data_IF_337337931229
#
_entry.id   IF_337337931229
#
_cell.length_a   1.000
_cell.length_b   1.000
_cell.length_c   1.000
_cell.angle_alpha   90.00
_cell.angle_beta   90.00
_cell.angle_gamma   90.00
#
_symmetry.space_group_name_H-M   'P 1'
#
loop_
_entity.id
_entity.type
_entity.pdbx_description
1 polymer ?
#
# COMPACT_ATOMS: atom_id res chain seq x y z
N UNK A 1 9.94 -6.22 -5.87
CA UNK A 1 9.12 -5.49 -5.33
C UNK A 1 8.90 -4.69 -6.41
N UNK A 2 7.19 -3.89 -6.20
CA UNK A 2 6.77 -3.72 -7.50
C UNK A 2 6.93 -2.36 -7.66
N UNK A 3 7.32 -2.54 -8.85
CA UNK A 3 7.61 -0.91 -10.00
C UNK A 3 7.25 -0.02 -9.68
N UNK A 4 5.99 0.33 -9.75
CA UNK A 4 4.46 1.17 -9.59
C UNK A 4 5.07 1.52 -7.52
N UNK A 5 4.74 0.81 -7.55
CA UNK A 5 4.45 1.03 -5.63
C UNK A 5 6.05 1.77 -5.14
N UNK A 6 6.95 1.23 -5.82
CA UNK A 6 7.95 1.74 -5.46
C UNK A 6 8.33 3.14 -5.96
N UNK A 7 8.09 3.24 -7.08
CA UNK A 7 7.57 4.82 -7.65
C UNK A 7 7.08 6.04 -6.62
N UNK A 8 5.83 5.33 -6.50
CA UNK A 8 4.76 6.00 -5.62
C UNK A 8 5.06 5.96 -4.38
N UNK A 9 5.87 5.35 -3.83
CA UNK A 9 6.57 5.34 -2.55
C UNK A 9 7.98 6.32 -2.20
N UNK A 10 8.40 6.63 -3.36
CA UNK A 10 9.69 7.56 -3.80
C UNK A 10 9.03 8.92 -3.60
N UNK A 11 8.27 9.24 -3.99
CA UNK A 11 7.14 10.34 -4.67
C UNK A 11 7.64 10.49 -6.54
N UNK A 12 8.24 9.58 -6.92
CA UNK A 12 8.05 9.34 -8.43
C UNK A 12 6.78 9.46 -8.85
N UNK A 13 6.24 10.35 -8.76
CA UNK A 13 4.91 10.30 -9.55
C UNK A 13 4.56 10.23 -11.01
N UNK A 14 5.31 11.12 -11.47
CA UNK A 14 5.22 11.93 -12.83
C UNK A 14 6.25 10.45 -13.26
N UNK A 15 7.40 9.80 -13.27
CA UNK A 15 8.27 9.09 -13.85
C UNK A 15 7.40 7.77 -13.89
N UNK A 16 6.51 7.39 -12.73
CA UNK A 16 5.09 6.26 -12.41
C UNK A 16 4.42 6.89 -13.92
N UNK A 17 4.13 8.28 -13.84
CA UNK A 17 2.88 8.42 -14.95
C UNK A 17 3.56 8.03 -16.47
N UNK A 18 4.76 8.72 -16.46
CA UNK A 18 5.21 8.61 -17.92
C UNK A 18 5.75 6.52 -18.23
N UNK A 19 6.13 6.24 -17.12
CA UNK A 19 6.48 4.67 -17.56
C UNK A 19 5.04 4.01 -17.45
N UNK A 20 3.85 4.10 -17.15
CA UNK A 20 2.62 3.71 -17.55
C UNK A 20 1.94 3.83 -18.81
N UNK A 21 2.15 5.24 -19.51
CA UNK A 21 1.60 5.76 -20.68
C UNK A 21 1.61 5.11 -22.19
N UNK A 22 2.88 4.82 -22.12
CA UNK A 22 3.29 3.40 -22.86
C UNK A 22 3.00 1.65 -22.90
N UNK A 23 3.20 1.69 -21.38
CA UNK A 23 2.59 0.52 -21.27
C UNK A 23 1.44 -0.42 -21.29
N UNK A 24 1.41 -1.92 -22.39
CA UNK A 24 0.60 -2.48 -22.62
C UNK A 24 0.05 -3.37 -21.43
N UNK A 25 -0.63 -2.82 -20.40
CA UNK A 25 -0.64 -3.70 -18.91
C UNK A 25 -2.62 -3.56 -19.54
N UNK A 26 -2.64 -5.07 -18.52
CA UNK A 26 -4.17 -4.94 -18.51
C UNK A 26 -5.06 -4.28 -17.71
N UNK A 27 -6.50 -4.51 -17.58
CA UNK A 27 -7.21 -3.43 -17.29
C UNK A 27 -6.99 -3.49 -15.51
N UNK A 28 -7.25 -4.46 -14.73
CA UNK A 28 -6.80 -4.46 -13.12
C UNK A 28 -5.54 -4.03 -12.67
N UNK A 29 -4.42 -4.07 -13.59
CA UNK A 29 -3.13 -4.07 -12.95
C UNK A 29 -3.52 -1.99 -13.46
N UNK A 30 -3.88 -1.45 -14.50
CA UNK A 30 -4.13 -0.21 -14.60
C UNK A 30 -5.25 0.47 -13.42
N UNK A 31 -6.01 -0.37 -13.03
CA UNK A 31 -6.86 0.17 -11.58
C UNK A 31 -5.79 0.52 -10.37
N UNK A 32 -4.50 -0.39 -10.23
CA UNK A 32 -4.03 -0.46 -9.04
C UNK A 32 -3.44 0.97 -9.32
N UNK A 33 -2.11 0.88 -10.81
CA UNK A 33 -1.62 1.83 -10.77
C UNK A 33 -1.95 3.35 -10.88
N UNK A 34 -3.94 3.74 -11.41
CA UNK A 34 -4.06 4.61 -10.91
C UNK A 34 -4.79 4.91 -9.62
N UNK A 35 -5.01 4.03 -9.23
CA UNK A 35 -4.90 4.90 -7.50
C UNK A 35 -3.62 4.92 -6.46
N UNK A 36 -2.29 4.20 -7.16
CA UNK A 36 -1.05 4.43 -6.92
C UNK A 36 -0.49 6.04 -7.29
N UNK A 37 -1.05 6.37 -8.44
CA UNK A 37 -0.50 7.99 -9.33
C UNK A 37 -1.86 8.88 -8.44
N UNK A 38 -2.55 8.59 -7.45
CA UNK A 38 -3.64 9.15 -6.82
C UNK A 38 -2.86 9.40 -5.34
N UNK A 39 -1.91 8.44 -5.19
CA UNK A 39 -1.56 8.12 -3.82
C UNK A 39 -2.74 7.38 -2.87
N UNK A 40 -4.05 7.11 -3.14
CA UNK A 40 -4.86 6.35 -2.55
C UNK A 40 -4.44 4.80 -2.54
N UNK A 41 -3.49 4.58 -1.51
CA UNK A 41 -2.79 3.18 -1.15
C UNK A 41 -4.25 2.50 -0.61
N UNK A 42 -5.44 3.16 -0.32
CA UNK A 42 -6.39 2.27 0.29
C UNK A 42 -7.11 1.45 -0.82
N UNK A 43 -7.43 2.39 -2.01
CA UNK A 43 -8.14 1.30 -2.84
C UNK A 43 -6.73 1.20 -3.65
N UNK A 44 -5.34 1.10 -4.06
CA UNK A 44 -4.64 0.09 -4.26
C UNK A 44 -4.16 -0.92 -3.72
N UNK A 45 -4.35 -1.12 -2.27
CA UNK A 45 -4.60 -2.22 -1.39
C UNK A 45 -5.49 -3.20 -1.81
N UNK A 46 -6.94 -2.80 -2.24
CA UNK A 46 -8.11 -3.36 -2.81
C UNK A 46 -7.86 -4.26 -3.76
N UNK A 47 -7.49 -3.00 -4.78
CA UNK A 47 -7.00 -3.21 -6.41
C UNK A 47 -6.17 -4.32 -6.48
N UNK A 48 -5.00 -4.54 -5.03
CA UNK A 48 -4.07 -5.70 -5.03
C UNK A 48 -4.77 -6.91 -4.95
N UNK A 49 -5.62 -6.55 -4.02
CA UNK A 49 -6.55 -7.95 -3.67
C UNK A 49 -6.97 -8.72 -4.31
N UNK A 50 -7.99 -8.29 -5.18
CA UNK A 50 -8.85 -8.18 -6.61
C UNK A 50 -7.80 -9.16 -7.57
N UNK A 51 -6.55 -9.05 -8.04
CA UNK A 51 -5.80 -9.79 -8.51
C UNK A 51 -4.95 -10.90 -7.72
N UNK A 52 -5.33 -10.81 -6.72
CA UNK A 52 -4.21 -12.22 -5.80
C UNK A 52 -2.87 -11.63 -5.77
N UNK A 53 -2.40 -10.61 -5.69
CA UNK A 53 -0.77 -9.52 -5.06
C UNK A 53 -0.54 -9.50 -3.94
N UNK A 54 -1.36 -10.49 -2.58
CA UNK A 54 -1.08 -10.40 -1.43
C UNK A 54 0.22 -9.70 -1.23
N UNK A 55 1.33 -9.71 -1.22
CA UNK A 55 2.48 -8.76 -0.82
C UNK A 55 2.77 -7.78 -1.44
N UNK A 56 1.53 -6.91 -2.50
CA UNK A 56 1.86 -5.51 -2.84
C UNK A 56 0.39 -5.08 -2.10
N UNK A 57 -0.58 -5.86 -1.68
CA UNK A 57 -2.03 -5.63 -1.09
C UNK A 57 -1.57 -5.15 0.50
N UNK A 58 -0.28 -6.56 0.97
CA UNK A 58 0.00 -5.76 2.81
C UNK A 58 0.57 -4.58 2.70
N UNK A 59 1.66 -4.28 1.63
CA UNK A 59 2.75 -3.07 1.61
C UNK A 59 1.77 -1.98 1.38
N UNK A 60 0.71 -1.99 0.13
CA UNK A 60 -0.17 -0.39 0.24
C UNK A 60 -0.91 -0.16 1.55
N UNK A 61 -1.60 -1.42 2.20
CA UNK A 61 -2.14 -0.77 3.43
C UNK A 61 -1.28 -0.72 4.42
N UNK A 62 -0.41 -0.78 4.28
CA UNK A 62 0.54 -0.52 5.81
C UNK A 62 1.03 1.01 4.84
N UNK A 63 1.09 1.37 3.83
CA UNK A 63 1.57 2.98 3.41
C UNK A 63 0.05 3.66 3.50
N UNK A 64 -0.67 3.25 3.18
CA UNK A 64 -2.25 3.25 3.64
C UNK A 64 -2.41 3.57 5.02
N UNK A 65 -1.86 3.38 6.41
CA UNK A 65 -2.20 3.31 7.38
C UNK A 65 -1.50 4.59 7.76
N UNK A 66 -0.12 4.31 7.41
CA UNK A 66 0.96 6.09 7.52
C UNK A 66 -0.04 7.03 7.17
N UNK A 67 -0.48 7.11 6.08
CA UNK A 67 -0.88 8.28 5.55
C UNK A 67 -2.13 8.73 6.25
N UNK A 68 -2.77 7.50 6.45
CA UNK A 68 -4.24 8.06 7.84
C UNK A 68 -4.10 8.49 8.99
N UNK A 69 -2.59 8.22 9.37
CA UNK A 69 -2.09 8.92 10.98
C UNK A 69 -1.73 10.02 10.33
N UNK A 70 -1.10 10.56 9.37
CA UNK A 70 -0.45 11.62 9.22
C UNK A 70 -1.64 12.87 9.11
N UNK A 71 -3.02 12.40 8.42
CA UNK A 71 -4.33 12.92 8.27
C UNK A 71 -5.32 12.29 9.40
N UNK A 72 -4.65 12.59 10.52
CA UNK A 72 -5.41 12.39 12.17
C UNK A 72 -6.53 10.89 11.86
N UNK A 73 -6.58 10.41 11.19
CA UNK A 73 -8.12 9.28 10.92
C UNK A 73 -7.21 7.91 11.25
N UNK A 74 -7.14 7.81 13.19
CA UNK A 74 -6.91 6.89 13.59
C UNK A 74 -7.57 5.55 13.51
N UNK A 75 -8.93 5.56 13.55
CA UNK A 75 -9.30 4.17 13.32
C UNK A 75 -9.35 4.28 12.04
N UNK A 76 -9.22 4.24 11.25
CA UNK A 76 -8.99 3.82 9.40
C UNK A 76 -7.49 3.25 9.61
N UNK A 77 -6.68 4.16 10.13
CA UNK A 77 -5.31 3.43 10.05
C UNK A 77 -5.09 2.30 11.08
N UNK A 78 -5.72 2.04 11.63
CA UNK A 78 -5.80 0.74 13.02
C UNK A 78 -6.39 0.18 11.60
N UNK A 79 -7.16 -0.07 11.24
CA UNK A 79 -7.47 -1.09 10.46
C UNK A 79 -6.92 -1.42 9.30
N UNK A 80 -6.11 -0.53 8.55
CA UNK A 80 -5.42 -1.18 7.51
C UNK A 80 -4.07 -1.65 8.35
N UNK A 81 -3.27 -1.36 9.14
CA UNK A 81 -2.13 -1.56 10.06
C UNK A 81 -2.68 -3.40 10.24
N UNK A 82 -3.76 -3.53 10.71
CA UNK A 82 -4.57 -5.01 11.13
C UNK A 82 -4.68 -6.00 9.86
N UNK A 83 -4.91 -5.89 9.12
CA UNK A 83 -4.78 -6.04 7.53
C UNK A 83 -3.60 -6.66 7.37
N UNK A 84 -2.34 -5.48 7.16
CA UNK A 84 -1.07 -5.56 6.59
C UNK A 84 -0.25 -6.64 7.68
N UNK A 85 -0.75 -6.12 9.16
CA UNK A 85 0.03 -7.40 10.02
C UNK A 85 -0.65 -8.39 9.83
N UNK A 86 -1.42 -8.90 9.64
CA UNK A 86 -2.07 -10.32 9.48
C UNK A 86 -1.10 -10.59 8.33
N UNK A 87 -1.01 -10.67 7.43
CA UNK A 87 0.00 -11.12 6.18
C UNK A 87 1.19 -11.17 6.69
N UNK A 88 1.90 -10.16 7.03
CA UNK A 88 3.10 -9.78 7.70
C UNK A 88 3.71 -10.98 8.81
N UNK A 89 2.59 -11.58 9.50
CA UNK A 89 3.08 -12.21 10.70
C UNK A 89 3.08 -13.81 10.29
N UNK A 90 2.43 -13.96 9.44
CA UNK A 90 1.88 -15.27 8.27
C UNK A 90 3.35 -15.57 7.28
N UNK A 91 4.00 -14.76 7.03
CA UNK A 91 4.94 -14.82 6.25
C UNK A 91 6.92 -14.36 7.11
N UNK A 92 6.24 -14.13 8.37
CA UNK A 92 7.72 -13.52 9.14
C UNK A 92 8.55 -12.71 8.75
N UNK A 93 7.82 -11.97 8.34
CA UNK A 93 8.58 -10.75 7.89
C UNK A 93 8.24 -9.62 9.12
N UNK A 94 9.71 -9.59 10.45
CA UNK A 94 9.52 -9.13 11.48
C UNK A 94 9.92 -8.18 11.58
N UNK A 95 10.61 -7.56 10.57
CA UNK A 95 10.90 -5.62 10.40
C UNK A 95 9.89 -5.45 10.18
N UNK A 96 8.58 -5.50 9.59
CA UNK A 96 7.26 -4.66 9.41
C UNK A 96 6.38 -5.55 10.05
N UNK A 97 6.18 -6.92 11.48
CA UNK A 97 5.85 -6.99 12.12
C UNK A 97 5.92 -5.44 13.27
N UNK A 98 7.50 -5.32 13.62
CA UNK A 98 7.47 -4.44 14.92
C UNK A 98 7.58 -3.24 14.36
N UNK A 99 7.43 -2.72 13.15
CA UNK A 99 7.17 -1.17 12.64
C UNK A 99 5.62 -0.95 12.76
N UNK A 100 4.81 -2.36 11.95
CA UNK A 100 3.43 -1.99 12.72
C UNK A 100 2.94 -2.10 13.86
N UNK A 101 3.35 -2.56 14.85
CA UNK A 101 3.03 -2.70 16.21
C UNK A 101 3.54 -1.74 17.17
N UNK A 102 4.83 -0.88 16.61
CA UNK A 102 5.04 0.41 16.88
C UNK A 102 3.77 1.54 16.50
N UNK A 103 3.12 1.29 14.72
CA UNK A 103 2.35 2.08 14.63
C UNK A 103 1.25 2.71 15.66
N UNK A 104 0.60 1.29 15.72
CA UNK A 104 -0.75 0.64 16.52
C UNK A 104 -0.74 1.50 17.61
N UNK A 105 0.75 1.02 18.38
CA UNK A 105 0.90 1.80 20.14
C UNK A 105 0.63 3.03 20.39
N UNK A 106 0.91 3.93 18.63
CA UNK A 106 1.28 5.91 19.07
C UNK A 106 -0.06 5.98 18.73
N UNK A 107 -1.03 4.78 17.89
CA UNK A 107 -2.54 5.53 17.64
C UNK A 107 -3.68 5.13 18.54
N UNK A 108 -3.19 4.29 19.70
CA UNK A 108 -4.09 4.38 21.31
C UNK A 108 -3.76 5.01 21.90
#
# INVERSE_FOLDING_TARGET
>A
MDGPLAMADLGRVDALRAAVEGAAIGEPWRLVVGALLQGDYVTAADRYADVGARTYEAHSRFRAAKRLLDQGQQAAATEQLGRALAFYRSVGATRYIRDGEALLRASA
#
